data_IF_121723943355
#
_entry.id   IF_121723943355
#
_cell.length_a   1.000
_cell.length_b   1.000
_cell.length_c   1.000
_cell.angle_alpha   90.00
_cell.angle_beta   90.00
_cell.angle_gamma   90.00
#
_symmetry.space_group_name_H-M   'P 1'
#
loop_
_entity.id
_entity.type
_entity.pdbx_description
1 polymer ?
#
# COMPACT_ATOMS: atom_id res chain seq x y z
N UNK A 1 -13.76 18.12 5.68
CA UNK A 1 -13.86 16.79 5.71
C UNK A 1 -13.01 16.00 5.17
N UNK A 2 -12.47 15.20 6.34
CA UNK A 2 -11.51 14.38 5.91
C UNK A 2 -12.02 13.06 5.32
N UNK A 3 -11.70 12.35 3.87
CA UNK A 3 -12.11 11.27 3.15
C UNK A 3 -11.18 10.17 3.70
N UNK A 4 -11.40 9.19 4.13
CA UNK A 4 -10.86 8.08 4.48
C UNK A 4 -11.04 7.05 3.62
N UNK A 5 -9.71 6.95 2.91
CA UNK A 5 -9.72 5.45 1.90
C UNK A 5 -9.69 4.81 1.98
N UNK A 6 -9.75 3.08 1.98
CA UNK A 6 -9.20 1.61 2.52
C UNK A 6 -9.02 0.78 1.38
N UNK A 7 -7.88 0.24 1.14
CA UNK A 7 -7.32 -0.54 0.12
C UNK A 7 -7.35 -1.56 0.84
N UNK A 8 -7.43 -2.53 0.52
CA UNK A 8 -7.78 -4.37 1.09
C UNK A 8 -6.85 -5.05 0.36
N UNK A 9 -5.65 -5.96 0.96
CA UNK A 9 -5.10 -7.09 -0.11
C UNK A 9 -5.47 -8.17 0.75
N UNK A 10 -5.82 -9.89 0.28
CA UNK A 10 -6.08 -10.34 0.80
C UNK A 10 -4.20 -11.10 1.12
N UNK A 11 -4.08 -11.82 2.71
CA UNK A 11 -2.88 -12.38 2.29
C UNK A 11 -2.96 -13.47 1.99
N UNK A 12 -1.95 -14.25 2.49
CA UNK A 12 -1.32 -15.60 1.82
C UNK A 12 -1.78 -16.69 2.52
N UNK A 13 -1.94 -17.78 2.09
CA UNK A 13 -2.75 -19.35 2.94
C UNK A 13 -2.29 -19.26 3.93
N UNK A 14 -1.63 -18.99 5.06
CA UNK A 14 -0.55 -18.87 5.71
C UNK A 14 -0.95 -17.15 7.05
N UNK A 15 -1.71 -16.68 6.09
CA UNK A 15 -1.72 -15.50 6.55
C UNK A 15 -0.68 -14.45 6.41
N UNK A 16 0.19 -13.96 5.93
CA UNK A 16 1.17 -13.35 5.51
C UNK A 16 0.72 -12.30 4.24
N UNK A 17 1.39 -11.09 4.32
CA UNK A 17 1.26 -10.38 3.11
C UNK A 17 2.84 -9.89 3.00
N UNK A 18 2.85 -9.21 1.42
CA UNK A 18 4.15 -8.94 0.59
C UNK A 18 4.21 -7.31 1.06
N UNK A 19 5.74 -7.07 1.42
CA UNK A 19 6.66 -6.11 1.72
C UNK A 19 7.57 -6.43 0.90
N UNK A 20 8.00 -5.11 -0.10
CA UNK A 20 9.02 -5.15 -0.62
C UNK A 20 10.37 -3.52 -0.48
N UNK A 21 11.51 -4.04 0.24
CA UNK A 21 12.31 -2.88 0.52
C UNK A 21 12.59 -1.80 -0.61
N UNK A 22 12.52 -0.53 -0.57
CA UNK A 22 12.69 0.10 -1.56
C UNK A 22 14.06 0.68 -1.73
N UNK A 23 15.00 0.04 -0.78
CA UNK A 23 16.47 0.26 -0.98
C UNK A 23 16.84 -0.73 -1.81
N UNK A 24 16.82 -1.96 -1.65
CA UNK A 24 17.48 -3.09 -1.78
C UNK A 24 16.81 -4.17 -2.65
N UNK A 25 15.72 -4.10 -3.10
CA UNK A 25 14.40 -4.65 -3.47
C UNK A 25 14.05 -5.85 -2.86
N UNK A 26 14.67 -6.31 -1.77
CA UNK A 26 14.02 -7.41 -1.35
C UNK A 26 13.01 -7.93 -0.91
N UNK A 27 12.21 -9.01 -1.25
CA UNK A 27 10.95 -8.53 -1.01
C UNK A 27 10.67 -10.67 0.22
N UNK A 28 9.83 -9.80 1.04
CA UNK A 28 9.61 -10.70 2.40
C UNK A 28 7.71 -10.56 2.97
N UNK A 29 7.39 -11.43 4.16
CA UNK A 29 6.12 -10.90 4.31
C UNK A 29 6.42 -11.16 5.50
N UNK A 30 4.99 -10.04 6.50
CA UNK A 30 4.90 -10.52 7.60
C UNK A 30 3.37 -10.68 7.47
N UNK A 31 3.02 -10.98 9.30
CA UNK A 31 1.68 -10.67 9.73
C UNK A 31 1.06 -9.51 9.46
N UNK A 32 0.10 -8.80 8.96
CA UNK A 32 -0.09 -7.87 8.70
C UNK A 32 -1.10 -7.03 10.13
N UNK A 33 -1.87 -8.42 11.34
CA UNK A 33 -1.92 -7.67 12.60
C UNK A 33 -1.00 -7.49 13.40
N UNK A 34 0.59 -7.91 13.24
CA UNK A 34 1.74 -7.83 13.81
C UNK A 34 1.95 -6.70 13.18
N UNK A 35 2.27 -6.20 11.80
CA UNK A 35 2.78 -4.86 11.44
C UNK A 35 2.03 -3.35 11.82
N UNK A 36 0.40 -3.60 11.63
CA UNK A 36 -0.73 -2.75 11.60
C UNK A 36 -0.72 -2.29 13.06
N UNK A 37 -0.33 -2.61 13.94
CA UNK A 37 -0.05 -2.66 15.87
C UNK A 37 0.82 -1.12 15.69
N UNK A 38 -0.83 -0.30 16.93
CA UNK A 38 0.12 1.43 16.87
C UNK A 38 1.37 1.76 17.53
N UNK A 39 2.13 0.70 17.87
CA UNK A 39 3.22 0.43 18.43
C UNK A 39 4.34 0.05 17.51
N UNK A 40 4.28 -0.09 16.34
CA UNK A 40 4.97 -0.24 15.20
C UNK A 40 5.43 0.91 14.21
N UNK A 41 6.14 1.56 14.63
CA UNK A 41 6.65 3.17 13.60
C UNK A 41 7.40 2.18 12.90
N UNK A 42 8.60 1.13 12.91
CA UNK A 42 9.60 1.19 11.76
C UNK A 42 9.16 -0.26 11.57
N UNK A 43 9.90 -0.84 10.27
CA UNK A 43 10.23 -2.76 10.36
C UNK A 43 11.86 -2.10 9.71
N UNK A 44 12.42 -3.44 9.97
CA UNK A 44 13.39 -3.50 9.35
C UNK A 44 13.92 -4.52 7.99
N UNK A 45 14.57 -3.91 6.76
CA UNK A 45 14.88 -5.11 5.91
C UNK A 45 15.48 -6.34 6.16
N UNK A 46 14.99 -7.54 6.01
CA UNK A 46 15.64 -8.81 6.47
C UNK A 46 17.11 -9.02 5.52
N UNK A 47 17.33 -8.65 4.34
CA UNK A 47 18.43 -8.11 3.77
C UNK A 47 19.15 -7.34 3.78
N UNK A 48 19.15 -5.96 4.27
CA UNK A 48 19.87 -4.76 4.56
C UNK A 48 20.22 -4.26 5.67
N UNK A 49 18.96 -4.90 6.66
CA UNK A 49 18.85 -4.20 8.07
C UNK A 49 18.45 -3.44 8.15
N UNK A 50 18.62 -2.10 7.34
CA UNK A 50 18.49 -0.96 7.68
C UNK A 50 16.48 -0.80 7.76
N UNK A 51 16.69 -0.01 8.79
CA UNK A 51 15.22 0.61 9.56
C UNK A 51 14.51 1.47 8.43
N UNK A 52 12.99 1.49 8.68
CA UNK A 52 12.80 2.30 7.82
C UNK A 52 10.84 2.39 8.22
N UNK A 53 10.39 3.34 7.94
CA UNK A 53 8.81 3.31 8.06
C UNK A 53 7.89 2.25 7.67
N UNK A 54 7.18 1.73 8.30
CA UNK A 54 6.24 0.63 7.43
C UNK A 54 5.70 0.93 5.54
N UNK A 55 5.07 2.11 5.45
CA UNK A 55 5.08 2.75 4.73
C UNK A 55 6.30 2.75 3.15
N UNK A 56 7.18 2.46 3.63
CA UNK A 56 8.17 2.57 2.48
C UNK A 56 8.70 1.18 2.14
N UNK A 57 7.93 0.26 2.79
CA UNK A 57 7.84 -1.31 2.31
C UNK A 57 6.83 -1.59 1.70
N UNK A 58 5.76 -0.81 1.49
CA UNK A 58 4.14 -1.37 0.41
C UNK A 58 4.69 -1.60 -0.66
N UNK A 59 4.08 -2.65 -1.22
CA UNK A 59 4.90 -3.35 -2.43
C UNK A 59 3.87 -2.29 -3.76
N UNK A 60 4.13 -2.12 -4.95
CA UNK A 60 4.01 -1.37 -6.05
C UNK A 60 2.65 -1.57 -6.30
N UNK A 61 1.67 -2.83 -6.13
CA UNK A 61 0.44 -3.15 -6.58
C UNK A 61 -0.44 -2.33 -5.60
N UNK A 62 0.02 -1.50 -4.57
CA UNK A 62 -0.79 -1.25 -2.97
C UNK A 62 -0.57 -0.12 -3.35
N UNK A 63 0.32 0.72 -4.27
CA UNK A 63 1.05 2.28 -4.40
C UNK A 63 0.23 2.39 -5.41
N UNK A 64 0.24 1.68 -6.57
CA UNK A 64 -0.45 1.84 -8.13
C UNK A 64 -2.23 2.00 -7.73
N UNK A 65 -2.64 1.34 -6.36
CA UNK A 65 -4.12 1.25 -6.58
C UNK A 65 -4.37 2.58 -5.58
N UNK A 66 -3.41 2.97 -4.82
CA UNK A 66 -3.69 4.10 -3.56
C UNK A 66 -3.77 5.00 -4.65
N UNK A 67 -2.89 5.55 -5.77
CA UNK A 67 -2.85 6.61 -6.69
C UNK A 67 -4.32 6.55 -7.93
N UNK A 68 -4.76 5.30 -8.07
CA UNK A 68 -5.82 5.12 -8.31
C UNK A 68 -7.21 5.60 -7.87
N UNK A 69 -7.71 5.58 -6.62
CA UNK A 69 -7.81 5.74 -6.44
C UNK A 69 -7.89 7.90 -6.05
N UNK A 70 -6.67 7.70 -5.80
CA UNK A 70 -6.45 9.13 -5.38
C UNK A 70 -6.57 10.47 -6.92
N UNK A 71 -6.96 9.83 -7.79
CA UNK A 71 -6.78 10.16 -9.27
C UNK A 71 -8.80 10.20 -9.35
N UNK A 72 -9.14 8.83 -8.98
CA UNK A 72 -10.72 8.99 -9.03
C UNK A 72 -11.57 10.02 -8.70
N UNK A 73 -11.26 9.99 -7.15
CA UNK A 73 -11.68 10.76 -6.46
C UNK A 73 -11.49 12.61 -6.74
N UNK A 74 -9.95 13.02 -7.52
CA UNK A 74 -9.99 13.90 -7.87
C UNK A 74 -10.34 14.60 -8.76
N UNK A 75 -10.95 13.45 -9.84
CA UNK A 75 -11.56 13.85 -10.93
C UNK A 75 -13.13 13.96 -10.33
N UNK A 76 -13.52 13.29 -9.38
CA UNK A 76 -15.23 13.26 -9.36
C UNK A 76 -15.29 14.88 -8.27
N UNK A 77 -14.07 15.36 -7.69
CA UNK A 77 -14.22 16.69 -7.18
C UNK A 77 -14.04 18.05 -8.21
N UNK A 78 -13.51 17.81 -9.42
CA UNK A 78 -13.24 18.42 -10.91
C UNK A 78 -14.91 18.35 -11.38
N UNK A 79 -15.54 17.20 -11.55
CA UNK A 79 -16.89 17.04 -11.83
C UNK A 79 -17.88 17.83 -10.86
N UNK A 80 -17.36 17.50 -9.43
CA UNK A 80 -18.78 18.31 -8.90
C UNK A 80 -18.68 19.62 -9.23
N UNK A 81 -17.09 20.20 -8.91
CA UNK A 81 -16.86 21.83 -8.99
C UNK A 81 -17.70 22.67 -10.01
N UNK A 82 -17.63 21.75 -11.82
CA UNK A 82 -17.64 21.93 -12.41
C UNK A 82 -19.73 22.17 -12.83
N UNK A 83 -19.87 21.09 -12.12
CA UNK A 83 -21.69 20.96 -12.08
C UNK A 83 -22.06 22.44 -11.24
N UNK A 84 -21.56 22.42 -10.16
CA UNK A 84 -21.44 23.85 -9.27
C UNK A 84 -21.49 24.90 -10.21
N UNK A 85 -20.87 25.03 -11.27
CA UNK A 85 -20.66 26.30 -12.00
C UNK A 85 -21.45 26.39 -12.74
N UNK A 86 -21.78 25.15 -13.82
CA UNK A 86 -23.19 25.09 -14.51
C UNK A 86 -24.29 25.55 -13.66
N UNK A 87 -24.95 25.02 -12.45
CA UNK A 87 -25.87 25.29 -11.29
C UNK A 87 -26.00 26.77 -11.43
N UNK A 88 -24.65 27.41 -10.98
CA UNK A 88 -25.04 29.10 -10.64
C UNK A 88 -24.99 29.63 -12.00
N UNK A 89 -24.48 29.24 -13.48
CA UNK A 89 -24.42 30.21 -14.65
C UNK A 89 -25.92 29.93 -15.02
N UNK A 90 -26.20 29.09 -15.17
CA UNK A 90 -28.06 28.88 -15.36
C UNK A 90 -28.89 29.73 -15.00
N UNK A 91 -28.70 30.27 -13.74
CA UNK A 91 -29.30 31.60 -13.00
C UNK A 91 -29.04 32.89 -13.62
N UNK A 92 -27.44 32.77 -14.22
CA UNK A 92 -27.02 34.45 -14.47
C UNK A 92 -27.96 34.68 -16.73
N UNK A 93 -28.30 35.71 -16.61
CA UNK A 93 -29.01 36.26 -18.11
C UNK A 93 -28.01 36.05 -18.99
N UNK A 94 -27.43 36.33 -18.95
CA UNK A 94 -25.76 36.49 -19.85
C UNK A 94 -24.62 35.50 -20.19
N UNK A 95 -24.55 34.59 -19.12
CA UNK A 95 -23.32 33.17 -19.57
C UNK A 95 -23.77 32.14 -19.33
N UNK A 96 -24.11 31.31 -20.12
CA UNK A 96 -24.68 29.79 -20.03
C UNK A 96 -22.82 29.07 -20.09
N UNK A 97 -22.65 28.38 -19.21
CA UNK A 97 -22.28 27.88 -19.08
C UNK A 97 -22.16 26.01 -18.79
N UNK A 98 -21.83 24.85 -19.66
CA UNK A 98 -22.04 23.72 -19.69
C UNK A 98 -21.04 23.03 -19.05
N UNK A 99 -21.04 22.09 -18.16
CA UNK A 99 -20.17 20.95 -17.80
C UNK A 99 -20.09 20.10 -18.65
N UNK A 100 -19.26 19.26 -18.88
CA UNK A 100 -18.84 18.22 -19.51
C UNK A 100 -18.15 17.10 -18.78
N UNK A 101 -18.57 16.11 -18.62
CA UNK A 101 -18.50 15.08 -17.18
C UNK A 101 -16.78 14.55 -17.44
N UNK A 102 -16.28 14.20 -17.17
CA UNK A 102 -14.30 14.58 -17.22
C UNK A 102 -14.80 12.52 -16.79
N UNK A 103 -14.73 11.91 -17.51
CA UNK A 103 -15.40 10.32 -17.56
C UNK A 103 -13.55 9.79 -17.55
N UNK A 104 -12.80 9.75 -16.25
CA UNK A 104 -11.62 9.40 -16.00
C UNK A 104 -11.18 8.40 -14.74
N UNK A 105 -12.70 7.98 -14.37
CA UNK A 105 -12.13 6.64 -13.66
C UNK A 105 -11.89 5.78 -14.07
N UNK A 106 -10.77 5.57 -13.84
CA UNK A 106 -9.54 3.98 -13.31
C UNK A 106 -10.26 2.95 -12.76
N UNK A 107 -10.38 1.79 -13.42
CA UNK A 107 -10.69 0.45 -12.49
C UNK A 107 -9.71 0.44 -11.54
N UNK A 108 -9.78 -0.18 -10.57
CA UNK A 108 -9.18 0.11 -9.30
C UNK A 108 -8.95 -1.70 -9.61
N UNK A 109 -7.41 -2.08 -9.61
CA UNK A 109 -6.72 -3.16 -9.66
C UNK A 109 -7.36 -4.48 -8.63
N UNK A 110 -7.45 -5.58 -8.87
CA UNK A 110 -7.84 -6.51 -8.03
C UNK A 110 -6.33 -7.07 -7.31
N UNK A 111 -5.97 -7.13 -6.08
CA UNK A 111 -4.74 -7.15 -5.23
C UNK A 111 -5.05 -8.96 -5.30
N UNK A 112 -4.05 -9.75 -5.26
CA UNK A 112 -3.77 -10.85 -4.97
C UNK A 112 -2.13 -10.68 -4.32
N UNK A 113 -2.33 -11.92 -3.43
CA UNK A 113 -0.95 -12.70 -2.71
C UNK A 113 -0.83 -14.10 -2.89
N UNK A 114 0.60 -14.00 -3.47
CA UNK A 114 1.30 -15.24 -3.80
C UNK A 114 1.64 -15.99 -2.68
N UNK A 115 1.65 -17.43 -2.50
CA UNK A 115 2.24 -18.17 -1.53
C UNK A 115 3.24 -18.51 -2.38
N UNK A 116 4.86 -18.08 -2.29
CA UNK A 116 6.19 -18.34 -2.67
C UNK A 116 7.12 -18.17 -1.90
N UNK A 117 6.64 -17.86 -0.87
CA UNK A 117 8.39 -17.56 -0.15
C UNK A 117 8.14 -18.35 1.17
N UNK A 118 9.32 -18.27 2.11
CA UNK A 118 9.27 -20.09 3.30
C UNK A 118 9.55 -19.02 4.29
N UNK A 119 8.51 -19.62 5.36
CA UNK A 119 8.27 -18.98 6.51
C UNK A 119 9.77 -19.60 7.44
N UNK A 120 10.14 -18.67 8.44
CA UNK A 120 10.76 -18.60 9.12
C UNK A 120 10.62 -18.02 10.16
N UNK A 121 11.64 -18.91 11.54
CA UNK A 121 10.72 -18.24 13.30
C UNK A 121 12.22 -17.41 13.55
N UNK A 122 11.91 -16.50 13.96
CA UNK A 122 12.66 -15.40 14.57
C UNK A 122 12.79 -15.78 15.88
N UNK A 123 14.14 -16.85 16.73
CA UNK A 123 13.97 -16.90 17.98
C UNK A 123 13.43 -15.78 19.01
N UNK A 124 14.56 -15.06 19.04
CA UNK A 124 14.70 -13.65 19.41
C UNK A 124 13.56 -12.91 19.95
N UNK A 125 12.33 -12.68 19.23
CA UNK A 125 11.09 -12.04 19.25
C UNK A 125 10.37 -13.00 19.53
N UNK A 126 10.41 -13.81 19.24
CA UNK A 126 9.19 -15.56 19.21
C UNK A 126 8.26 -15.04 17.88
N UNK A 127 8.82 -14.63 16.62
CA UNK A 127 8.12 -13.77 15.33
C UNK A 127 7.92 -14.44 14.11
N UNK A 128 7.12 -14.64 13.30
CA UNK A 128 7.51 -15.33 12.42
C UNK A 128 7.79 -14.59 10.90
N UNK A 129 8.54 -14.70 10.08
CA UNK A 129 8.31 -14.13 8.42
C UNK A 129 8.67 -15.00 7.30
N UNK A 130 8.09 -14.35 6.34
CA UNK A 130 8.64 -15.03 5.33
C UNK A 130 9.42 -14.52 4.67
N UNK A 131 10.48 -15.46 4.13
CA UNK A 131 11.76 -14.69 3.38
C UNK A 131 11.99 -15.56 2.12
N UNK A 132 12.88 -15.01 0.81
CA UNK A 132 13.59 -15.35 -0.43
C UNK A 132 14.35 -16.72 0.39
N UNK A 133 14.60 -17.60 -0.61
CA UNK A 133 15.59 -18.67 -0.39
C UNK A 133 17.32 -17.82 0.08
N UNK A 134 16.87 -16.84 -1.41
CA UNK A 134 18.46 -15.83 -1.33
C UNK A 134 18.84 -15.78 0.00
N UNK A 135 17.89 -14.82 0.35
CA UNK A 135 17.98 -14.31 1.99
C UNK A 135 18.81 -15.01 3.00
N UNK A 136 17.50 -16.42 2.89
CA UNK A 136 17.99 -17.26 3.88
C UNK A 136 19.35 -18.23 3.92
N UNK A 137 19.53 -18.16 2.42
CA UNK A 137 21.09 -18.95 2.09
C UNK A 137 22.08 -17.71 2.44
N UNK A 138 22.13 -16.51 1.50
CA UNK A 138 23.25 -16.03 1.23
C UNK A 138 24.05 -15.10 2.83
N UNK A 139 23.06 -14.85 4.06
CA UNK A 139 23.60 -14.51 4.60
C UNK A 139 22.68 -14.76 6.25
N UNK A 140 23.23 -14.36 7.46
CA UNK A 140 21.76 -14.45 8.74
C UNK A 140 20.68 -13.38 8.35
N UNK A 141 19.79 -13.71 8.07
CA UNK A 141 18.94 -12.57 7.84
C UNK A 141 18.34 -11.49 9.11
N UNK A 142 18.00 -10.54 8.88
CA UNK A 142 17.84 -9.69 9.99
C UNK A 142 16.20 -9.73 10.64
N UNK A 143 16.06 -10.04 11.86
CA UNK A 143 14.77 -9.59 11.68
C UNK A 143 13.62 -8.44 11.25
N UNK A 144 12.38 -8.53 10.65
CA UNK A 144 11.68 -7.57 10.06
C UNK A 144 11.27 -6.49 11.70
N UNK A 145 11.08 -7.37 12.27
CA UNK A 145 10.35 -7.18 13.78
C UNK A 145 11.43 -5.94 14.79
N UNK A 146 12.55 -6.31 15.00
CA UNK A 146 13.43 -5.78 15.86
C UNK A 146 14.83 -5.63 15.30
N UNK A 147 15.28 -6.34 14.15
CA UNK A 147 16.11 -5.82 13.25
C UNK A 147 17.73 -6.75 14.41
N UNK A 148 17.53 -7.89 15.00
CA UNK A 148 19.05 -8.77 14.81
C UNK A 148 18.91 -9.82 14.20
N UNK A 149 19.87 -10.47 13.96
CA UNK A 149 19.72 -11.51 13.42
C UNK A 149 20.54 -12.56 13.59
#
# INVERSE_FOLDING_TARGET
>A
MTKKFVITKPSDLAGFSSFKCSLCGEEFKLRPDEVQEDDVLELFCPSCGIPSSVSTYYTEDIKENALIIAENELANMINDLLKGIEKTSKKSKNIKFKAKKQNTSKPIKELYEKDDLNEILFLWCNRNAKLTILTTAGHQPFCPYCGVN
#
